data_IF_132591777149
#
_entry.id   IF_132591777149
#
_cell.length_a   1.000
_cell.length_b   1.000
_cell.length_c   1.000
_cell.angle_alpha   90.00
_cell.angle_beta   90.00
_cell.angle_gamma   90.00
#
_symmetry.space_group_name_H-M   'P 1'
#
loop_
_entity.id
_entity.type
_entity.pdbx_description
1 polymer ?
#
# COMPACT_ATOMS: atom_id res chain seq x y z
N UNK A 1 -29.57 18.65 15.21
CA UNK A 1 -29.65 17.21 15.87
C UNK A 1 -29.09 16.22 15.80
N UNK A 2 -29.12 15.51 16.86
CA UNK A 2 -28.63 14.19 17.34
C UNK A 2 -29.10 13.44 17.18
N UNK A 3 -28.58 11.94 16.93
CA UNK A 3 -29.45 10.93 16.29
C UNK A 3 -28.92 9.94 17.56
N UNK A 4 -30.26 9.78 17.88
CA UNK A 4 -30.76 8.64 19.14
C UNK A 4 -30.28 7.11 18.57
N UNK A 5 -29.71 6.15 19.33
CA UNK A 5 -29.88 4.56 18.71
C UNK A 5 -29.95 3.96 20.21
N UNK A 6 -30.81 2.91 20.06
CA UNK A 6 -31.45 2.11 21.13
C UNK A 6 -31.04 1.06 20.89
N UNK A 7 -30.05 0.10 21.39
CA UNK A 7 -29.48 -1.22 21.63
C UNK A 7 -30.12 -2.04 22.70
N UNK A 8 -28.89 -2.07 23.60
CA UNK A 8 -28.72 -3.33 24.89
C UNK A 8 -28.86 -1.16 25.98
N UNK A 9 -27.99 -0.50 25.30
CA UNK A 9 -28.40 0.57 26.38
C UNK A 9 -28.76 1.50 24.74
N UNK A 10 -29.27 3.33 25.46
CA UNK A 10 -29.37 4.31 24.43
C UNK A 10 -27.92 4.72 23.90
N UNK A 11 -27.37 5.38 22.98
CA UNK A 11 -26.31 5.94 22.89
C UNK A 11 -26.49 6.84 21.50
N UNK A 12 -25.56 8.16 21.74
CA UNK A 12 -25.59 8.90 21.01
C UNK A 12 -24.53 9.26 20.21
N UNK A 13 -23.90 9.18 18.83
CA UNK A 13 -22.91 9.35 18.26
C UNK A 13 -23.43 10.50 17.72
N UNK A 14 -21.64 11.25 17.96
CA UNK A 14 -21.03 12.58 17.63
C UNK A 14 -21.54 12.89 16.01
N UNK A 15 -20.82 12.14 14.85
CA UNK A 15 -21.54 12.19 13.86
C UNK A 15 -21.97 10.40 12.70
N UNK A 16 -22.23 10.57 12.02
CA UNK A 16 -22.37 9.08 11.06
C UNK A 16 -22.40 9.87 10.03
N UNK A 17 -21.79 9.25 8.90
CA UNK A 17 -21.63 9.96 7.48
C UNK A 17 -22.25 8.33 6.85
N UNK A 18 -23.92 9.15 6.19
CA UNK A 18 -24.44 7.96 5.44
C UNK A 18 -24.20 8.21 3.82
N UNK A 19 -24.03 7.30 3.10
CA UNK A 19 -24.31 6.86 1.85
C UNK A 19 -25.10 5.78 1.31
N UNK A 20 -26.25 6.81 0.85
CA UNK A 20 -27.45 5.64 0.06
C UNK A 20 -28.05 5.09 1.32
N UNK A 21 -28.40 5.40 2.42
CA UNK A 21 -28.83 5.17 3.53
C UNK A 21 -28.06 4.10 4.56
N UNK A 22 -26.67 4.05 3.86
CA UNK A 22 -25.80 2.76 4.96
C UNK A 22 -25.06 3.85 5.85
N UNK A 23 -24.81 3.73 7.18
CA UNK A 23 -24.22 3.95 8.05
C UNK A 23 -22.95 3.53 8.11
N UNK A 24 -21.47 4.34 6.73
CA UNK A 24 -20.29 3.70 6.77
C UNK A 24 -19.29 4.54 7.48
N UNK A 25 -19.17 5.61 8.03
CA UNK A 25 -18.48 6.45 8.96
C UNK A 25 -19.10 6.50 10.24
N UNK A 26 -18.10 7.00 11.51
CA UNK A 26 -18.41 6.64 12.84
C UNK A 26 -17.65 7.64 13.12
N UNK A 27 -18.19 8.92 13.61
CA UNK A 27 -17.01 9.91 14.32
C UNK A 27 -17.27 9.70 15.61
N UNK A 28 -16.45 10.24 16.54
CA UNK A 28 -16.38 10.31 17.72
C UNK A 28 -15.39 11.53 18.40
N UNK A 29 -15.93 12.65 19.09
CA UNK A 29 -15.09 13.54 19.09
C UNK A 29 -15.43 13.78 20.77
N UNK A 30 -14.02 14.32 21.40
CA UNK A 30 -14.12 14.94 22.61
C UNK A 30 -13.46 16.03 22.26
N UNK A 31 -13.55 16.97 23.68
CA UNK A 31 -13.20 18.90 23.93
C UNK A 31 -11.97 18.50 24.39
N UNK A 32 -11.11 19.19 23.67
CA UNK A 32 -9.38 19.51 23.99
C UNK A 32 -9.48 19.83 25.41
N UNK A 33 -10.38 21.25 25.66
CA UNK A 33 -10.82 21.67 26.61
C UNK A 33 -11.07 21.16 28.25
N UNK A 34 -11.39 20.19 28.13
CA UNK A 34 -11.98 19.02 29.37
C UNK A 34 -10.70 18.20 30.05
N UNK A 35 -10.36 18.67 31.50
CA UNK A 35 -9.28 17.67 31.52
C UNK A 35 -9.88 17.12 31.77
N UNK A 36 -8.76 15.80 31.16
CA UNK A 36 -9.03 14.35 31.20
C UNK A 36 -9.61 13.65 30.15
N UNK A 37 -10.41 14.60 29.28
CA UNK A 37 -10.58 14.15 28.21
C UNK A 37 -10.35 13.85 26.68
N UNK A 38 -9.47 12.64 26.22
CA UNK A 38 -8.34 12.28 25.16
C UNK A 38 -9.30 11.33 23.94
N UNK A 39 -8.41 11.92 23.20
CA UNK A 39 -8.30 10.83 21.56
C UNK A 39 -8.39 9.58 22.14
N UNK A 40 -7.85 8.92 23.18
CA UNK A 40 -8.00 7.69 23.71
C UNK A 40 -9.49 7.41 24.34
N UNK A 41 -10.00 8.80 24.59
CA UNK A 41 -11.56 8.01 25.62
C UNK A 41 -12.61 7.93 24.05
N UNK A 42 -12.47 8.90 22.95
CA UNK A 42 -13.19 8.57 21.99
C UNK A 42 -13.02 7.35 21.34
N UNK A 43 -12.09 6.85 21.78
CA UNK A 43 -11.43 5.31 20.56
C UNK A 43 -11.80 4.79 21.42
N UNK A 44 -12.06 4.13 23.09
CA UNK A 44 -12.70 3.57 23.69
C UNK A 44 -14.11 3.59 23.51
N UNK A 45 -14.48 4.88 23.16
CA UNK A 45 -16.40 5.11 23.08
C UNK A 45 -16.60 4.29 22.12
N UNK A 46 -16.17 4.53 21.06
CA UNK A 46 -16.31 3.59 19.91
C UNK A 46 -15.87 2.52 19.85
N UNK A 47 -14.57 1.61 20.34
CA UNK A 47 -14.85 0.33 20.40
C UNK A 47 -15.05 -0.32 21.15
N UNK A 48 -14.84 0.01 22.12
CA UNK A 48 -15.54 -0.74 23.36
C UNK A 48 -17.48 -0.27 23.92
N UNK A 49 -17.85 0.54 23.99
CA UNK A 49 -19.20 0.81 24.42
C UNK A 49 -20.37 0.98 23.06
N UNK A 50 -19.80 1.51 22.54
CA UNK A 50 -21.05 1.14 21.14
C UNK A 50 -20.43 0.33 20.51
N UNK A 51 -19.82 -0.87 20.50
CA UNK A 51 -19.55 -2.06 20.63
C UNK A 51 -20.30 -3.08 21.05
N UNK A 52 -20.84 -3.22 22.60
CA UNK A 52 -21.44 -3.70 23.05
C UNK A 52 -23.11 -3.00 23.03
N UNK A 53 -23.02 -1.76 23.17
CA UNK A 53 -24.55 -1.30 23.09
C UNK A 53 -25.02 -1.38 21.74
N UNK A 54 -24.61 -0.73 20.86
CA UNK A 54 -25.02 -0.62 19.68
C UNK A 54 -24.57 -1.15 18.40
N UNK A 55 -23.94 -2.25 18.45
CA UNK A 55 -23.23 -3.16 17.45
C UNK A 55 -23.99 -3.32 16.13
N UNK A 56 -25.21 -3.27 15.68
CA UNK A 56 -26.19 -2.85 14.18
C UNK A 56 -25.61 -1.53 13.70
N UNK A 57 -24.89 -0.61 14.26
CA UNK A 57 -24.69 0.52 13.73
C UNK A 57 -23.04 0.00 13.11
N UNK A 58 -22.67 -0.95 13.47
CA UNK A 58 -20.89 -1.13 12.63
C UNK A 58 -21.16 -2.09 11.53
N UNK A 59 -21.81 -2.96 11.50
CA UNK A 59 -22.71 -3.81 10.47
C UNK A 59 -22.24 -3.07 9.35
N UNK A 60 -22.40 -1.94 8.77
CA UNK A 60 -21.80 -1.19 7.50
C UNK A 60 -20.61 -0.37 7.99
N UNK A 61 -20.05 -0.74 9.10
CA UNK A 61 -19.13 0.38 8.79
C UNK A 61 -17.82 0.43 8.17
N UNK A 62 -17.15 1.52 7.40
CA UNK A 62 -15.95 0.99 6.87
C UNK A 62 -14.90 1.50 7.44
N UNK A 63 -14.89 2.61 8.39
CA UNK A 63 -14.12 2.83 9.27
C UNK A 63 -14.62 3.97 10.49
N UNK A 64 -13.68 4.24 10.94
CA UNK A 64 -14.02 5.04 12.44
C UNK A 64 -13.33 6.42 11.96
N UNK A 65 -14.01 7.69 12.68
CA UNK A 65 -12.49 8.86 13.16
C UNK A 65 -12.99 9.27 14.08
N UNK A 66 -11.84 9.01 14.75
CA UNK A 66 -12.00 9.74 16.24
C UNK A 66 -10.80 11.11 16.79
N UNK A 67 -11.33 12.19 17.20
CA UNK A 67 -10.36 13.46 17.51
C UNK A 67 -10.70 14.29 18.64
N UNK A 68 -10.02 14.86 19.23
CA UNK A 68 -10.55 15.92 20.58
C UNK A 68 -9.88 17.00 20.17
N UNK A 69 -10.19 17.38 19.01
CA UNK A 69 -9.83 18.79 18.34
C UNK A 69 -8.02 18.97 17.84
N UNK A 70 -7.41 18.43 18.22
CA UNK A 70 -6.10 19.05 18.43
C UNK A 70 -5.71 17.51 17.20
N UNK A 71 -5.87 16.24 17.90
CA UNK A 71 -5.28 14.70 17.48
C UNK A 71 -6.28 14.75 16.48
N UNK A 72 -6.36 14.43 14.93
CA UNK A 72 -7.42 13.66 14.69
C UNK A 72 -7.12 11.84 13.88
N UNK A 73 -7.43 11.02 14.24
CA UNK A 73 -6.81 9.72 13.68
C UNK A 73 -8.35 9.33 13.02
N UNK A 74 -7.82 8.48 12.11
CA UNK A 74 -9.01 7.27 11.36
C UNK A 74 -8.51 6.06 11.43
N UNK A 75 -9.13 4.98 11.31
CA UNK A 75 -9.19 3.84 11.65
C UNK A 75 -10.13 2.67 11.50
N UNK A 76 -9.95 1.50 11.30
CA UNK A 76 -10.98 -0.02 11.86
C UNK A 76 -11.88 0.16 12.87
N UNK A 77 -12.79 -0.02 13.14
CA UNK A 77 -13.41 -0.72 13.87
C UNK A 77 -13.13 -1.69 14.63
N UNK A 78 -12.47 -2.71 14.17
CA UNK A 78 -12.17 -3.70 15.05
C UNK A 78 -10.03 -3.61 15.53
N UNK A 79 -9.33 -2.54 14.89
CA UNK A 79 -8.19 -2.35 14.82
C UNK A 79 -7.84 -1.80 16.63
N UNK A 80 -6.38 -2.19 17.18
CA UNK A 80 -5.96 -1.63 18.29
C UNK A 80 -5.94 -0.26 18.09
N UNK A 81 -5.72 0.77 19.11
CA UNK A 81 -5.42 2.06 18.95
C UNK A 81 -4.19 2.58 18.61
N UNK A 82 -3.28 1.83 18.54
CA UNK A 82 -2.07 2.14 17.67
C UNK A 82 -2.18 1.66 16.25
N UNK A 83 -3.45 1.37 15.58
CA UNK A 83 -4.04 1.48 14.18
C UNK A 83 -4.36 2.70 13.42
N UNK A 84 -4.81 3.72 14.61
CA UNK A 84 -5.43 4.95 14.43
C UNK A 84 -4.06 5.94 13.86
N UNK A 85 -4.47 6.26 12.78
CA UNK A 85 -3.48 7.19 12.10
C UNK A 85 -3.78 8.65 11.57
N UNK A 86 -3.28 9.35 11.99
CA UNK A 86 -3.40 10.84 11.03
C UNK A 86 -3.83 10.74 9.56
N UNK A 87 -4.08 11.25 8.78
CA UNK A 87 -4.44 11.75 7.52
C UNK A 87 -4.60 13.02 7.18
N UNK A 88 -3.52 13.25 6.26
CA UNK A 88 -3.04 14.69 5.44
C UNK A 88 -3.95 14.19 3.87
N UNK A 89 -4.33 15.50 3.85
CA UNK A 89 -4.68 16.39 2.31
C UNK A 89 -2.87 16.43 1.90
N UNK A 90 -3.09 15.89 0.19
CA UNK A 90 -2.07 15.93 -0.50
C UNK A 90 -2.06 17.37 -0.30
N UNK A 91 -2.41 18.39 -0.35
CA UNK A 91 -1.64 20.29 -0.58
C UNK A 91 -0.96 20.16 0.53
N UNK A 92 -1.43 20.12 1.66
CA UNK A 92 -1.37 20.08 2.87
C UNK A 92 0.14 18.93 3.48
N UNK A 93 0.26 17.91 3.21
CA UNK A 93 1.39 17.05 2.83
C UNK A 93 2.57 17.47 2.20
N UNK A 94 2.17 18.58 1.09
CA UNK A 94 3.36 19.28 0.34
C UNK A 94 3.78 20.32 0.99
N UNK A 95 3.40 21.10 2.04
CA UNK A 95 3.57 21.96 2.63
C UNK A 95 3.96 21.27 4.03
N UNK A 96 4.32 20.44 4.47
CA UNK A 96 4.13 19.71 5.63
C UNK A 96 5.58 19.33 5.10
N UNK A 97 5.81 19.03 3.89
CA UNK A 97 7.67 18.21 3.24
C UNK A 97 8.70 19.51 2.93
N UNK A 98 7.36 20.69 2.83
CA UNK A 98 8.20 22.04 3.01
C UNK A 98 8.59 22.56 4.37
N UNK A 99 8.63 21.75 5.65
CA UNK A 99 8.81 22.43 6.68
C UNK A 99 7.62 22.90 7.24
N UNK A 100 6.37 23.05 7.03
CA UNK A 100 5.39 23.72 7.22
C UNK A 100 4.31 22.84 7.92
N UNK A 101 3.71 23.37 9.56
CA UNK A 101 2.95 22.00 9.87
C UNK A 101 1.20 22.06 10.04
N UNK A 102 0.58 21.26 9.87
CA UNK A 102 -0.74 21.70 9.83
C UNK A 102 -1.27 21.19 11.04
N UNK A 103 -1.50 22.14 12.02
CA UNK A 103 -1.84 21.89 13.28
C UNK A 103 -3.15 21.69 14.11
N UNK A 104 -4.05 21.18 14.78
CA UNK A 104 -5.30 21.27 15.55
C UNK A 104 -6.14 21.35 14.85
N UNK A 105 -7.17 22.07 14.60
CA UNK A 105 -8.02 22.23 13.93
C UNK A 105 -8.07 22.06 12.22
N UNK A 106 -7.01 22.66 12.04
CA UNK A 106 -6.17 22.26 10.83
C UNK A 106 -5.98 21.12 10.27
N UNK A 107 -5.62 19.96 11.03
CA UNK A 107 -5.59 18.65 10.70
C UNK A 107 -6.99 18.24 10.71
N UNK A 108 -7.62 18.25 11.06
CA UNK A 108 -8.96 17.86 11.16
C UNK A 108 -9.09 18.24 9.53
N UNK A 109 -9.63 19.72 9.13
CA UNK A 109 -10.01 19.93 7.85
C UNK A 109 -8.53 19.32 7.07
N UNK A 110 -7.54 19.26 6.98
CA UNK A 110 -6.81 18.64 5.63
C UNK A 110 -7.12 16.76 5.84
N UNK A 111 -7.39 16.51 7.08
CA UNK A 111 -8.36 14.92 7.08
C UNK A 111 -9.53 15.00 6.39
N UNK A 112 -10.61 15.95 6.29
CA UNK A 112 -11.69 16.18 5.69
C UNK A 112 -11.17 16.09 4.49
N UNK A 113 -10.79 17.31 4.23
CA UNK A 113 -10.28 17.92 2.52
C UNK A 113 -9.90 16.39 1.33
N UNK A 114 -8.67 15.59 2.19
CA UNK A 114 -8.17 14.50 1.69
C UNK A 114 -9.23 13.25 1.75
N UNK A 115 -9.40 13.04 3.09
CA UNK A 115 -10.24 11.75 3.04
C UNK A 115 -11.62 11.57 2.04
N UNK A 116 -12.14 12.59 3.06
CA UNK A 116 -13.93 12.89 2.67
C UNK A 116 -14.02 13.66 1.17
N UNK A 117 -13.30 13.82 0.49
CA UNK A 117 -13.32 13.74 -0.70
C UNK A 117 -14.39 13.26 -1.36
N UNK A 118 -15.04 13.76 -1.99
CA UNK A 118 -16.31 12.68 -2.79
C UNK A 118 -15.54 11.13 -3.76
N UNK A 119 -14.52 11.98 -4.64
CA UNK A 119 -13.73 10.64 -5.35
C UNK A 119 -12.91 9.83 -4.66
N UNK A 120 -11.87 10.35 -3.59
CA UNK A 120 -10.80 9.92 -2.73
C UNK A 120 -12.08 8.56 -1.92
N UNK A 121 -12.94 9.01 -0.96
CA UNK A 121 -13.57 8.21 0.06
C UNK A 121 -14.19 7.15 -0.68
N UNK A 122 -14.38 7.38 -2.02
CA UNK A 122 -15.21 6.09 -2.84
C UNK A 122 -14.57 5.27 -3.53
N UNK A 123 -13.81 5.80 -3.67
CA UNK A 123 -12.36 5.22 -3.81
C UNK A 123 -11.46 3.99 -2.62
N UNK A 124 -11.30 5.16 -1.12
CA UNK A 124 -11.06 3.98 -0.19
C UNK A 124 -11.86 3.29 -0.12
N UNK A 125 -13.23 3.48 0.52
CA UNK A 125 -14.01 1.95 0.51
C UNK A 125 -13.92 1.24 -0.20
N UNK A 126 -13.59 1.49 -1.62
CA UNK A 126 -14.11 0.27 -3.16
C UNK A 126 -12.31 -0.49 -2.84
N UNK A 127 -11.48 0.02 -2.98
CA UNK A 127 -10.44 -0.30 -3.06
C UNK A 127 -9.02 -0.27 -2.05
N UNK A 128 -8.87 0.14 -0.71
CA UNK A 128 -8.79 0.85 0.37
C UNK A 128 -8.74 -0.02 1.64
N UNK A 129 -9.81 -0.80 1.52
CA UNK A 129 -9.99 -1.30 2.94
C UNK A 129 -10.53 -2.73 2.30
N UNK A 130 -9.88 -3.74 3.09
CA UNK A 130 -9.91 -5.40 2.80
C UNK A 130 -10.10 -5.56 4.20
N UNK A 131 -10.38 -7.01 4.20
CA UNK A 131 -10.64 -8.20 5.17
C UNK A 131 -9.60 -9.30 4.83
N UNK A 132 -8.39 -9.33 5.70
CA UNK A 132 -7.91 -10.99 5.60
C UNK A 132 -8.70 -12.39 5.17
N UNK A 133 -8.44 -12.82 4.40
CA UNK A 133 -9.15 -14.28 4.14
C UNK A 133 -7.86 -14.82 6.20
N UNK A 134 -8.60 -14.74 6.61
CA UNK A 134 -7.85 -15.22 7.93
C UNK A 134 -8.86 -15.81 9.36
N UNK A 135 -8.90 -17.13 9.88
CA UNK A 135 -9.44 -17.91 10.77
C UNK A 135 -9.89 -17.20 11.90
N UNK A 136 -8.85 -16.61 12.53
CA UNK A 136 -8.55 -16.95 14.00
C UNK A 136 -8.88 -15.10 14.76
N UNK A 137 -9.39 -14.38 13.91
CA UNK A 137 -9.21 -12.85 14.52
C UNK A 137 -10.24 -11.90 13.28
N UNK A 138 -10.96 -11.36 13.59
CA UNK A 138 -11.78 -10.27 12.81
C UNK A 138 -10.52 -8.75 12.56
N UNK A 139 -10.41 -9.38 11.20
CA UNK A 139 -9.28 -8.16 10.70
C UNK A 139 -10.32 -7.24 9.62
N UNK A 140 -10.01 -5.78 10.22
CA UNK A 140 -10.12 -4.78 8.92
C UNK A 140 -9.13 -4.02 8.61
N UNK A 141 -8.48 -4.00 7.67
CA UNK A 141 -7.54 -2.94 7.30
C UNK A 141 -8.10 -1.99 6.75
N UNK A 142 -7.53 -0.85 7.24
CA UNK A 142 -7.98 0.60 6.46
C UNK A 142 -6.70 1.21 5.95
N UNK A 143 -6.22 1.92 4.47
CA UNK A 143 -5.41 2.31 4.37
C UNK A 143 -4.74 3.52 5.21
N UNK A 144 -3.44 3.66 4.93
CA UNK A 144 -2.91 5.03 5.72
C UNK A 144 -2.89 6.18 4.49
N UNK A 145 -2.96 7.74 4.71
CA UNK A 145 -2.80 8.27 3.66
C UNK A 145 -1.55 8.05 2.60
N UNK A 146 -0.23 7.94 2.97
CA UNK A 146 0.74 8.01 2.19
C UNK A 146 1.07 6.23 1.39
N UNK A 147 -0.30 5.18 1.79
CA UNK A 147 -0.76 4.22 1.03
C UNK A 147 -1.34 4.47 -0.05
N UNK A 148 -2.19 5.39 0.27
CA UNK A 148 -3.36 5.75 -0.80
C UNK A 148 -2.63 6.88 -1.75
N UNK A 149 -2.31 7.51 -1.58
CA UNK A 149 -1.48 8.49 -2.49
C UNK A 149 -0.51 7.62 -3.29
N UNK A 150 0.41 6.83 -2.94
CA UNK A 150 1.41 6.65 -3.35
C UNK A 150 0.85 4.84 -4.38
N UNK A 151 -0.02 4.34 -4.12
CA UNK A 151 -0.57 2.96 -4.53
C UNK A 151 -1.56 4.10 -5.58
N UNK A 152 -1.96 5.39 -5.54
CA UNK A 152 -2.53 5.93 -6.62
C UNK A 152 -2.09 6.65 -7.97
N UNK A 153 -0.81 7.11 -7.37
CA UNK A 153 0.12 8.13 -8.22
C UNK A 153 0.99 6.67 -8.88
N UNK A 154 1.02 5.84 -8.47
CA UNK A 154 1.93 4.58 -9.55
C UNK A 154 0.78 3.98 -10.11
N UNK A 155 -0.46 3.74 -9.93
CA UNK A 155 -1.27 3.25 -10.72
C UNK A 155 -1.48 4.44 -12.04
N UNK A 156 -1.62 5.05 -12.00
CA UNK A 156 -1.91 6.24 -13.00
C UNK A 156 -0.32 6.53 -13.88
N UNK A 157 1.19 6.52 -13.16
CA UNK A 157 2.06 6.64 -13.83
C UNK A 157 2.36 4.71 -14.40
N UNK A 158 2.05 4.08 -13.98
CA UNK A 158 2.43 2.71 -14.86
C UNK A 158 1.28 2.62 -16.18
N UNK A 159 -0.09 3.52 -15.94
CA UNK A 159 -1.10 3.63 -17.33
C UNK A 159 -0.10 4.06 -18.16
N UNK A 160 0.27 4.93 -17.66
CA UNK A 160 1.28 6.04 -19.03
C UNK A 160 2.52 5.49 -19.42
N UNK A 161 3.14 4.72 -18.79
CA UNK A 161 4.44 4.21 -19.02
C UNK A 161 4.45 2.99 -19.32
N UNK A 162 3.12 2.37 -19.45
CA UNK A 162 3.01 0.69 -20.00
C UNK A 162 3.37 0.89 -21.43
N UNK A 163 4.13 -0.10 -21.89
CA UNK A 163 4.46 -0.97 -23.34
C UNK A 163 3.55 -1.52 -23.93
N UNK A 164 3.38 -1.40 -25.15
CA UNK A 164 4.14 -0.38 -26.52
C UNK A 164 4.34 0.98 -26.25
N UNK A 165 3.68 1.37 -25.91
CA UNK A 165 3.74 3.14 -25.52
C UNK A 165 4.17 3.76 -25.06
N UNK A 166 4.65 3.40 -23.82
CA UNK A 166 5.46 3.94 -22.85
C UNK A 166 6.71 2.94 -23.20
N UNK A 167 7.27 3.48 -22.26
CA UNK A 167 9.33 2.90 -21.51
C UNK A 167 9.31 1.50 -20.74
N UNK A 168 8.34 1.52 -20.14
CA UNK A 168 8.02 0.29 -19.31
C UNK A 168 8.67 0.49 -17.64
N UNK A 169 9.16 1.94 -17.24
CA UNK A 169 8.96 1.93 -16.42
C UNK A 169 8.14 3.02 -15.27
N UNK A 170 7.61 2.24 -14.50
CA UNK A 170 6.80 2.03 -13.74
C UNK A 170 6.27 3.30 -12.49
N UNK A 171 7.93 3.54 -12.36
CA UNK A 171 8.29 4.72 -11.17
C UNK A 171 8.68 4.30 -9.83
N UNK A 172 8.96 5.14 -9.17
CA UNK A 172 9.85 4.35 -7.44
C UNK A 172 9.06 5.00 -6.74
N UNK A 173 8.74 4.25 -5.50
CA UNK A 173 8.61 4.54 -4.65
C UNK A 173 9.15 5.33 -3.26
N UNK A 174 9.44 5.83 -2.61
CA UNK A 174 9.98 5.82 -1.82
C UNK A 174 9.79 5.85 -0.33
N UNK A 175 9.90 4.97 0.28
CA UNK A 175 8.87 4.49 1.36
C UNK A 175 9.85 4.13 2.95
N UNK A 176 10.05 4.99 3.90
CA UNK A 176 10.51 4.92 5.15
C UNK A 176 10.56 3.43 5.60
N UNK A 177 11.53 3.06 6.36
CA UNK A 177 11.21 1.54 6.49
C UNK A 177 10.35 1.14 7.45
N UNK A 178 9.61 0.31 7.75
CA UNK A 178 8.18 -0.02 8.86
C UNK A 178 6.96 0.88 8.58
N UNK A 179 7.01 1.90 7.13
CA UNK A 179 5.76 2.59 6.79
C UNK A 179 4.72 1.79 6.34
N UNK A 180 4.67 0.31 6.30
CA UNK A 180 3.67 -0.46 6.09
C UNK A 180 3.51 -0.53 3.72
N UNK A 181 4.79 -0.44 3.33
CA UNK A 181 5.42 -0.95 1.79
C UNK A 181 4.83 -2.00 1.29
N UNK A 182 4.82 -3.55 2.41
CA UNK A 182 3.92 -4.28 1.81
C UNK A 182 2.06 -4.14 1.11
N UNK A 183 1.37 -2.90 2.23
CA UNK A 183 0.44 -3.04 2.12
C UNK A 183 -0.19 -1.95 1.04
N UNK A 184 0.95 -1.06 0.48
CA UNK A 184 1.11 -0.40 -0.45
C UNK A 184 1.04 -0.72 -1.70
N UNK A 185 1.92 -2.17 -1.97
CA UNK A 185 2.16 -3.05 -2.82
C UNK A 185 0.69 -4.17 -3.06
N UNK A 186 0.00 -3.41 -2.26
CA UNK A 186 -0.89 -4.82 -2.29
C UNK A 186 -2.51 -4.35 -2.73
N UNK A 187 -2.30 -2.87 -2.37
CA UNK A 187 -3.46 -2.14 -2.54
C UNK A 187 -2.99 -1.31 -4.20
N UNK A 188 -1.70 -1.25 -4.82
CA UNK A 188 -1.62 -1.04 -6.02
C UNK A 188 -1.95 -2.03 -6.95
N UNK A 189 -1.92 -3.80 -6.45
CA UNK A 189 -2.06 -4.88 -7.00
C UNK A 189 -3.65 -4.76 -6.93
N UNK A 190 -4.06 -4.05 -5.66
CA UNK A 190 -6.11 -4.40 -5.89
C UNK A 190 -6.11 -3.57 -7.30
N UNK A 191 -5.70 -2.28 -7.39
CA UNK A 191 -6.23 -1.19 -8.73
C UNK A 191 -5.64 -1.76 -9.97
N UNK A 192 -4.62 -2.19 -10.15
CA UNK A 192 -4.47 -3.42 -11.52
C UNK A 192 -5.26 -4.17 -11.76
N UNK A 193 -5.63 -4.89 -10.94
CA UNK A 193 -6.06 -6.57 -11.13
C UNK A 193 -7.80 -5.91 -11.62
N UNK A 194 -8.55 -4.71 -10.94
CA UNK A 194 -9.87 -4.20 -11.21
C UNK A 194 -9.65 -3.34 -11.99
N UNK A 195 -8.66 -2.94 -12.77
CA UNK A 195 -8.82 -1.78 -13.84
C UNK A 195 -8.86 -2.58 -15.46
N UNK A 196 -10.08 -2.06 -16.04
CA UNK A 196 -9.87 -2.22 -17.22
C UNK A 196 -9.24 -2.28 -18.58
N UNK A 197 -8.14 -1.13 -18.03
CA UNK A 197 -7.15 -0.84 -18.97
C UNK A 197 -6.37 -1.94 -19.24
N UNK A 198 -6.10 -2.29 -17.82
CA UNK A 198 -4.93 -3.42 -17.69
C UNK A 198 -5.40 -4.90 -18.37
N UNK A 199 -7.06 -5.11 -18.40
CA UNK A 199 -7.36 -6.24 -18.84
C UNK A 199 -6.36 -7.90 -17.88
N UNK A 200 -6.66 -7.68 -16.54
CA UNK A 200 -6.35 -8.55 -15.26
C UNK A 200 -5.14 -8.63 -15.70
N UNK A 201 -4.22 -7.76 -15.51
CA UNK A 201 -2.36 -8.07 -16.13
C UNK A 201 -1.45 -9.08 -14.75
N UNK A 202 -1.02 -9.67 -15.23
CA UNK A 202 -0.39 -10.88 -14.55
C UNK A 202 0.83 -9.74 -13.40
N UNK A 203 1.02 -10.08 -12.44
CA UNK A 203 1.82 -9.40 -11.05
C UNK A 203 2.74 -10.23 -11.11
N UNK A 204 4.35 -9.96 -11.12
CA UNK A 204 5.27 -10.59 -10.31
C UNK A 204 5.91 -9.62 -9.65
N UNK A 205 5.23 -10.17 -8.09
CA UNK A 205 6.27 -9.67 -7.45
C UNK A 205 7.74 -9.69 -6.54
N UNK A 206 8.77 -9.15 -6.65
CA UNK A 206 10.12 -9.65 -6.78
C UNK A 206 10.71 -9.12 -5.53
N UNK A 207 11.27 -9.92 -4.39
CA UNK A 207 12.33 -9.48 -2.53
C UNK A 207 13.44 -10.14 -3.44
N UNK A 208 14.44 -9.09 -2.59
CA UNK A 208 15.81 -9.68 -2.31
C UNK A 208 16.14 -11.02 -1.33
N UNK A 209 15.38 -10.64 -0.60
CA UNK A 209 15.30 -12.17 0.88
C UNK A 209 13.88 -12.99 0.42
N UNK A 210 14.27 -14.20 1.31
CA UNK A 210 13.65 -15.17 1.37
C UNK A 210 12.69 -14.86 2.60
N UNK A 211 13.48 -14.12 3.33
CA UNK A 211 12.51 -14.25 5.22
C UNK A 211 11.12 -13.12 4.51
N UNK A 212 11.33 -12.57 3.72
CA UNK A 212 10.35 -11.22 3.50
C UNK A 212 9.68 -11.62 2.35
N UNK A 213 9.73 -12.98 1.48
CA UNK A 213 9.51 -13.62 0.58
C UNK A 213 8.09 -14.64 1.25
N UNK A 214 8.45 -14.93 2.26
CA UNK A 214 7.52 -15.77 3.13
C UNK A 214 6.18 -14.63 3.41
N UNK A 215 6.66 -13.82 4.32
CA UNK A 215 5.49 -12.45 4.93
C UNK A 215 4.81 -12.14 4.10
N UNK A 216 5.49 -11.29 2.79
CA UNK A 216 4.67 -11.02 1.90
C UNK A 216 3.95 -12.20 1.03
N UNK A 217 4.09 -13.48 0.75
CA UNK A 217 3.43 -14.46 0.41
C UNK A 217 2.27 -14.53 0.91
N UNK A 218 2.21 -14.49 2.57
CA UNK A 218 1.27 -15.03 3.43
C UNK A 218 0.42 -13.65 3.32
N UNK A 219 0.87 -12.48 3.57
CA UNK A 219 -0.43 -11.73 3.35
C UNK A 219 -1.10 -11.72 2.12
N UNK A 220 -0.30 -11.33 0.86
CA UNK A 220 -0.98 -11.92 -0.32
C UNK A 220 -2.09 -12.99 -0.86
N UNK A 221 -1.43 -14.10 -0.18
CA UNK A 221 -1.75 -15.18 -0.12
C UNK A 221 -3.63 -15.26 0.80
N UNK A 222 -3.23 -14.36 2.03
CA UNK A 222 -4.33 -13.96 2.86
C UNK A 222 -5.63 -12.81 2.02
N UNK A 223 -5.06 -12.13 0.95
CA UNK A 223 -5.59 -11.08 0.02
C UNK A 223 -6.22 -11.58 -1.07
N UNK A 224 -6.52 -13.31 -1.53
CA UNK A 224 -6.69 -13.44 -2.79
C UNK A 224 -8.17 -12.67 -2.94
N UNK A 225 -9.25 -12.89 -1.94
CA UNK A 225 -10.44 -12.19 -2.57
C UNK A 225 -10.69 -10.52 -2.48
N UNK A 226 -9.64 -10.17 -1.89
CA UNK A 226 -9.67 -8.81 -2.24
C UNK A 226 -9.09 -8.28 -3.61
N UNK A 227 -7.68 -8.82 -3.82
CA UNK A 227 -7.07 -8.96 -5.40
C UNK A 227 -7.97 -9.29 -6.00
N UNK A 228 -8.71 -10.11 -6.00
CA UNK A 228 -10.17 -11.09 -7.04
C UNK A 228 -9.22 -11.32 -8.35
N UNK A 229 -7.98 -12.17 -8.08
CA UNK A 229 -7.45 -13.32 -8.40
C UNK A 229 -6.95 -14.31 -7.61
N UNK A 230 -7.79 -16.13 -7.18
CA UNK A 230 -7.58 -17.29 -6.87
C UNK A 230 -6.00 -17.19 -7.00
N UNK A 231 -5.44 -17.08 -8.12
CA UNK A 231 -3.98 -17.27 -8.78
C UNK A 231 -2.94 -16.44 -7.87
N UNK A 232 -2.70 -16.71 -7.00
CA UNK A 232 -1.41 -16.45 -6.00
C UNK A 232 -0.99 -17.50 -5.56
N UNK A 233 0.45 -17.49 -5.83
CA UNK A 233 1.81 -18.28 -6.15
C UNK A 233 2.55 -18.03 -5.61
N UNK A 234 3.57 -18.77 -4.53
CA UNK A 234 5.56 -18.22 -4.56
C UNK A 234 5.91 -19.00 -5.64
N UNK A 235 6.82 -18.74 -6.42
CA UNK A 235 7.96 -19.56 -7.32
C UNK A 235 8.98 -20.29 -6.87
N UNK A 236 9.03 -21.34 -6.97
CA UNK A 236 10.17 -22.05 -6.52
C UNK A 236 11.59 -21.69 -7.30
N UNK A 237 11.23 -21.57 -8.89
CA UNK A 237 12.62 -21.48 -9.92
C UNK A 237 11.92 -20.64 -11.20
N UNK A 238 12.93 -20.26 -11.47
CA UNK A 238 12.54 -19.61 -12.91
C UNK A 238 12.08 -20.49 -14.23
N UNK A 239 12.12 -21.83 -13.98
CA UNK A 239 11.11 -22.81 -14.65
C UNK A 239 9.70 -22.46 -14.38
N UNK A 240 9.39 -22.46 -13.23
CA UNK A 240 8.39 -22.59 -12.37
C UNK A 240 7.70 -21.31 -13.01
N UNK A 241 8.13 -20.47 -12.79
CA UNK A 241 7.69 -19.21 -12.92
C UNK A 241 7.60 -19.18 -14.50
N UNK A 242 8.40 -20.13 -15.31
CA UNK A 242 7.51 -19.72 -17.49
C UNK A 242 7.01 -20.91 -17.38
N UNK A 243 6.62 -22.30 -16.80
CA UNK A 243 5.55 -22.46 -16.40
C UNK A 243 4.26 -22.59 -16.26
N UNK A 244 4.25 -21.30 -15.30
CA UNK A 244 2.88 -20.30 -14.94
C UNK A 244 2.80 -19.31 -15.72
N UNK A 245 3.49 -18.91 -16.54
CA UNK A 245 3.12 -17.89 -17.29
C UNK A 245 2.92 -18.82 -18.75
N UNK A 246 3.55 -19.84 -19.16
CA UNK A 246 3.06 -20.26 -20.18
C UNK A 246 1.30 -20.55 -20.59
N UNK A 247 1.20 -20.08 -21.79
CA UNK A 247 -0.06 -19.96 -22.23
C UNK A 247 -1.04 -18.99 -21.55
N UNK A 248 -0.29 -18.78 -20.55
CA UNK A 248 -1.27 -17.61 -19.52
C UNK A 248 -1.25 -16.12 -20.41
N UNK A 249 -2.72 -15.47 -20.73
CA UNK A 249 -2.87 -14.27 -21.23
C UNK A 249 -3.49 -13.22 -20.41
N UNK A 250 -3.51 -13.47 -19.04
CA UNK A 250 -4.05 -12.52 -18.22
C UNK A 250 -4.07 -13.00 -16.92
N UNK A 251 -4.36 -12.24 -15.92
CA UNK A 251 -4.28 -12.34 -14.10
C UNK A 251 -2.65 -13.39 -13.66
N UNK A 252 -3.13 -13.43 -12.25
CA UNK A 252 -2.55 -14.32 -11.50
C UNK A 252 -1.45 -12.83 -10.91
N UNK A 253 -1.46 -13.66 -9.45
CA UNK A 253 -0.07 -12.77 -8.69
C UNK A 253 0.73 -13.80 -8.04
N UNK A 254 1.93 -14.04 -9.07
CA UNK A 254 3.56 -14.61 -8.54
C UNK A 254 4.56 -13.45 -7.72
N UNK A 255 5.04 -14.36 -6.79
CA UNK A 255 6.18 -14.31 -5.61
C UNK A 255 7.04 -14.84 -6.41
N UNK A 256 8.35 -14.01 -6.07
CA UNK A 256 9.47 -14.69 -6.26
C UNK A 256 10.74 -13.88 -5.76
N UNK A 257 11.70 -14.55 -5.72
CA UNK A 257 13.57 -13.65 -5.52
C UNK A 257 14.10 -13.25 -6.73
N UNK A 258 14.67 -12.27 -6.32
CA UNK A 258 15.81 -12.06 -7.37
C UNK A 258 16.53 -12.49 -7.67
N UNK A 259 17.33 -13.14 -6.96
CA UNK A 259 18.73 -14.50 -6.95
C UNK A 259 18.00 -15.31 -8.29
N UNK A 260 16.70 -15.82 -8.64
CA UNK A 260 16.17 -17.10 -9.29
C UNK A 260 16.64 -16.34 -10.65
N UNK A 261 16.50 -15.14 -10.69
CA UNK A 261 16.95 -14.47 -11.97
C UNK A 261 18.41 -14.49 -12.56
N UNK A 262 19.19 -15.62 -12.88
CA UNK A 262 20.24 -15.86 -12.85
C UNK A 262 20.80 -16.02 -14.08
N UNK A 263 22.04 -16.27 -14.29
CA UNK A 263 22.70 -16.29 -16.35
C UNK A 263 21.88 -16.96 -17.00
N UNK A 264 20.35 -17.32 -16.99
CA UNK A 264 19.55 -17.33 -18.28
C UNK A 264 18.84 -16.36 -18.53
N UNK A 265 18.75 -15.75 -20.14
CA UNK A 265 18.35 -14.77 -20.66
C UNK A 265 16.90 -15.36 -21.40
N UNK A 266 16.78 -17.05 -21.25
CA UNK A 266 15.70 -16.94 -22.07
C UNK A 266 14.39 -16.02 -21.51
N UNK A 267 13.48 -15.52 -22.98
CA UNK A 267 12.08 -15.00 -22.30
C UNK A 267 11.17 -15.89 -21.61
N UNK A 268 10.44 -15.70 -20.80
CA UNK A 268 10.02 -15.59 -19.93
C UNK A 268 8.18 -15.17 -20.68
N UNK A 269 8.20 -14.29 -21.54
CA UNK A 269 6.89 -13.94 -22.30
C UNK A 269 7.33 -12.92 -23.10
N UNK A 270 6.84 -12.27 -23.17
CA UNK A 270 6.74 -10.74 -24.76
C UNK A 270 5.50 -10.19 -24.27
N UNK A 271 4.30 -10.51 -23.32
CA UNK A 271 3.55 -9.42 -23.06
C UNK A 271 4.00 -8.44 -22.49
N UNK A 272 2.40 -7.45 -22.80
CA UNK A 272 3.07 -6.27 -22.42
C UNK A 272 1.66 -5.72 -21.13
N UNK A 273 1.03 -6.47 -20.76
CA UNK A 273 0.25 -6.30 -19.30
C UNK A 273 1.15 -7.24 -18.65
N UNK A 274 2.16 -7.46 -18.46
CA UNK A 274 2.95 -8.21 -17.14
C UNK A 274 3.73 -6.85 -16.05
N UNK A 275 3.19 -6.81 -15.42
CA UNK A 275 3.77 -5.62 -14.12
C UNK A 275 4.91 -6.22 -13.20
N UNK A 276 6.10 -6.01 -12.96
CA UNK A 276 6.78 -6.35 -12.41
C UNK A 276 6.75 -5.52 -11.03
N UNK A 277 6.44 -5.69 -10.06
CA UNK A 277 6.91 -4.75 -8.28
C UNK A 277 8.05 -5.55 -7.74
N UNK A 278 9.22 -4.44 -7.50
CA UNK A 278 10.52 -5.00 -6.93
C UNK A 278 9.93 -4.11 -5.55
N UNK A 279 10.32 -5.37 -4.20
CA UNK A 279 10.52 -4.39 -3.13
C UNK A 279 12.34 -4.37 -2.80
N UNK A 280 12.51 -3.86 -2.42
CA UNK A 280 13.87 -2.93 -1.81
C UNK A 280 14.84 -3.13 -2.96
N UNK A 281 14.12 -2.43 -4.25
CA UNK A 281 14.49 -2.24 -5.36
C UNK A 281 15.90 -1.48 -5.56
N UNK A 282 16.71 -0.76 -4.63
CA UNK A 282 18.04 -0.51 -4.39
C UNK A 282 19.32 -1.85 -4.54
N UNK A 283 18.75 -2.60 -4.34
CA UNK A 283 19.74 -3.59 -3.78
C UNK A 283 20.61 -4.15 -4.72
N UNK A 284 19.97 -5.52 -5.44
CA UNK A 284 20.58 -6.41 -6.27
C UNK A 284 19.96 -6.17 -7.54
N UNK A 285 19.08 -5.33 -7.98
CA UNK A 285 17.81 -5.05 -8.94
C UNK A 285 18.16 -3.97 -10.04
N UNK A 286 19.14 -3.13 -9.56
CA UNK A 286 19.94 -1.63 -10.08
C UNK A 286 21.07 -2.05 -11.25
N UNK A 287 21.88 -3.58 -10.97
CA UNK A 287 22.75 -3.66 -12.60
C UNK A 287 22.33 -4.38 -13.54
N UNK A 288 22.20 -2.95 -14.44
CA UNK A 288 22.14 -3.28 -15.50
C UNK A 288 23.67 -3.50 -16.69
N UNK A 289 24.51 -2.82 -15.60
CA UNK A 289 25.74 -2.71 -16.53
C UNK A 289 26.81 -4.21 -16.81
N UNK A 290 27.56 -4.40 -17.36
CA UNK A 290 28.19 -5.55 -17.08
C UNK A 290 29.38 -5.09 -16.23
N UNK A 291 29.39 -6.03 -16.02
CA UNK A 291 30.67 -6.76 -15.29
C UNK A 291 31.85 -7.27 -15.72
N UNK A 292 33.21 -6.99 -15.50
CA UNK A 292 34.40 -7.52 -16.61
C UNK A 292 35.24 -8.08 -15.32
N UNK A 293 35.47 -9.65 -15.09
CA UNK A 293 36.01 -9.48 -14.25
C UNK A 293 37.58 -10.57 -14.72
N UNK A 294 38.53 -10.30 -15.21
CA UNK A 294 39.96 -10.81 -15.16
C UNK A 294 40.00 -11.91 -14.61
N UNK A 295 40.24 -13.29 -14.73
CA UNK A 295 40.66 -14.18 -13.86
C UNK A 295 41.85 -15.10 -14.94
N UNK A 296 42.36 -15.74 -14.10
CA UNK A 296 43.18 -17.01 -15.00
C UNK A 296 43.23 -17.62 -15.71
N UNK A 297 41.38 -17.99 -16.15
CA UNK A 297 41.24 -19.09 -17.16
C UNK A 297 40.63 -17.92 -18.07
N UNK A 298 40.66 -16.27 -18.03
CA UNK A 298 39.98 -15.61 -19.74
C UNK A 298 38.96 -14.46 -18.82
N UNK A 299 38.97 -13.63 -19.47
CA UNK A 299 38.15 -12.41 -19.60
C UNK A 299 36.20 -13.18 -18.98
N UNK A 300 35.90 -13.06 -18.06
CA UNK A 300 34.49 -13.44 -17.62
C UNK A 300 33.36 -12.14 -17.31
N UNK A 301 32.57 -12.26 -18.28
CA UNK A 301 31.70 -10.69 -18.55
C UNK A 301 29.96 -11.46 -17.94
N UNK A 302 29.62 -11.08 -16.54
CA UNK A 302 28.69 -11.11 -15.97
C UNK A 302 27.50 -9.86 -16.10
N UNK A 303 26.41 -10.20 -16.07
CA UNK A 303 25.55 -8.85 -16.22
C UNK A 303 24.75 -8.98 -14.51
N UNK A 304 23.95 -8.11 -14.18
CA UNK A 304 23.67 -8.29 -12.87
C UNK A 304 22.06 -8.68 -13.20
N UNK A 305 21.46 -9.15 -11.98
CA UNK A 305 19.86 -9.93 -11.79
C UNK A 305 19.06 -9.23 -12.43
N UNK A 306 19.25 -7.67 -12.23
CA UNK A 306 18.16 -6.60 -13.02
C UNK A 306 18.40 -7.20 -14.77
N UNK A 307 19.45 -7.12 -15.31
CA UNK A 307 19.57 -7.46 -16.62
C UNK A 307 18.70 -8.50 -16.98
N UNK A 308 18.83 -9.60 -16.41
CA UNK A 308 18.34 -10.74 -16.67
C UNK A 308 16.92 -11.18 -16.69
N UNK A 309 16.31 -10.09 -15.52
CA UNK A 309 15.17 -9.76 -15.47
C UNK A 309 14.05 -9.13 -16.58
N UNK A 310 15.04 -8.38 -16.93
CA UNK A 310 14.86 -7.35 -18.01
C UNK A 310 14.73 -8.06 -19.12
N UNK A 311 16.06 -8.52 -19.67
CA UNK A 311 15.55 -9.52 -20.71
C UNK A 311 15.14 -10.66 -21.19
N UNK A 312 14.11 -11.36 -19.51
CA UNK A 312 13.54 -12.46 -19.48
C UNK A 312 12.07 -11.68 -19.79
N UNK A 313 11.60 -10.53 -19.59
CA UNK A 313 10.78 -9.73 -19.48
C UNK A 313 10.33 -8.60 -20.59
N UNK A 314 10.40 -8.68 -21.45
CA UNK A 314 10.90 -7.23 -22.43
C UNK A 314 10.24 -6.17 -22.17
N UNK A 315 8.71 -6.75 -22.36
CA UNK A 315 7.15 -5.76 -22.72
C UNK A 315 6.92 -5.35 -21.43
N UNK A 316 7.36 -5.91 -20.20
CA UNK A 316 6.94 -6.04 -18.49
C UNK A 316 6.96 -4.23 -18.35
N UNK A 317 5.86 -3.63 -17.26
CA UNK A 317 6.52 -2.60 -16.48
C UNK A 317 6.88 -2.80 -15.33
N UNK A 318 7.82 -1.82 -15.32
CA UNK A 318 8.93 -2.47 -13.67
C UNK A 318 8.51 -1.58 -12.36
N UNK A 319 8.52 -1.32 -11.53
CA UNK A 319 7.69 -0.66 -10.17
C UNK A 319 8.91 -0.75 -9.36
N UNK A 320 9.51 0.14 -8.52
CA UNK A 320 10.08 -0.13 -7.58
C UNK A 320 9.93 0.54 -6.22
N UNK A 321 10.13 -0.50 -5.27
CA UNK A 321 9.71 0.12 -3.52
C UNK A 321 11.10 -0.14 -3.12
N UNK A 322 11.52 1.33 -2.15
CA UNK A 322 12.79 1.04 -1.54
C UNK A 322 12.28 1.73 -0.11
N UNK A 323 13.17 1.56 0.75
CA UNK A 323 13.43 2.51 1.93
C UNK A 323 14.84 3.66 1.54
N UNK A 324 16.02 2.95 0.15
CA UNK A 324 16.90 3.98 0.12
C UNK A 324 16.96 3.88 -1.21
N UNK A 325 16.26 4.98 -1.94
CA UNK A 325 16.31 5.37 -3.31
C UNK A 325 18.04 6.17 -4.02
N UNK A 326 18.59 5.26 -4.87
CA UNK A 326 19.63 5.83 -5.49
C UNK A 326 19.39 5.70 -7.09
N UNK A 327 20.50 6.54 -7.50
CA UNK A 327 20.52 7.16 -8.75
C UNK A 327 19.90 5.85 -9.84
N UNK A 328 20.55 4.54 -9.84
CA UNK A 328 20.37 3.62 -10.34
C UNK A 328 19.44 3.22 -10.44
N UNK A 329 18.52 2.96 -9.08
CA UNK A 329 16.78 2.76 -9.08
C UNK A 329 16.24 3.29 -10.03
N UNK A 330 16.40 4.57 -10.26
CA UNK A 330 15.83 5.56 -10.66
C UNK A 330 16.17 5.12 -12.90
N UNK A 331 17.00 5.07 -13.01
CA UNK A 331 17.82 4.52 -14.18
C UNK A 331 16.73 2.85 -14.94
N UNK A 332 16.42 2.57 -13.76
CA UNK A 332 15.49 1.25 -13.91
C UNK A 332 14.44 1.21 -13.80
N UNK A 333 13.73 2.17 -12.68
CA UNK A 333 12.69 1.70 -12.60
C UNK A 333 11.64 2.97 -13.11
N UNK A 334 12.44 4.25 -12.98
CA UNK A 334 12.09 5.59 -13.29
C UNK A 334 12.01 6.20 -11.77
N UNK A 335 11.24 7.70 -12.50
CA UNK A 335 11.31 8.68 -11.31
C UNK A 335 11.04 8.67 -9.91
N UNK A 336 11.53 9.03 -9.07
CA UNK A 336 10.53 8.80 -7.81
C UNK A 336 9.09 9.46 -7.83
N UNK A 337 7.99 8.88 -7.78
CA UNK A 337 6.32 9.43 -7.91
C UNK A 337 5.66 9.43 -6.76
N UNK A 338 6.45 8.97 -5.60
CA UNK A 338 5.80 9.18 -4.22
C UNK A 338 6.74 9.05 -3.29
N UNK A 339 7.03 10.58 -2.16
CA UNK A 339 8.11 9.48 -1.73
C UNK A 339 7.40 9.99 0.25
N UNK A 340 7.17 9.07 1.22
CA UNK A 340 7.06 8.58 3.03
C UNK A 340 8.54 8.79 3.39
N UNK A 341 8.84 10.28 3.85
CA UNK A 341 10.54 10.00 4.21
C UNK A 341 10.52 9.79 6.15
N UNK A 342 11.33 9.05 6.43
CA UNK A 342 11.72 9.31 7.65
C UNK A 342 11.19 9.67 8.76
N UNK A 343 11.11 11.19 7.98
CA UNK A 343 11.18 12.97 8.99
C UNK A 343 9.55 12.55 9.31
N UNK A 344 8.73 12.22 7.84
CA UNK A 344 6.97 12.48 7.81
C UNK A 344 6.29 11.33 8.88
N UNK A 345 7.23 10.09 8.98
CA UNK A 345 7.11 8.97 9.54
C UNK A 345 6.90 8.68 11.48
N UNK A 346 8.02 9.65 11.24
CA UNK A 346 8.53 10.10 12.56
C UNK A 346 7.20 11.45 13.38
N UNK A 347 6.95 12.42 12.83
CA UNK A 347 5.96 12.88 13.27
C UNK A 347 4.44 12.44 12.96
N UNK A 348 3.95 11.32 12.08
CA UNK A 348 2.81 10.56 12.31
C UNK A 348 3.13 8.95 13.53
N UNK A 349 3.74 9.34 14.04
CA UNK A 349 4.23 8.69 15.03
C UNK A 349 3.93 6.98 14.45
N UNK A 350 4.44 6.78 13.53
CA UNK A 350 5.11 5.19 13.03
C UNK A 350 6.00 4.88 12.96
N UNK A 351 7.33 5.63 13.15
CA UNK A 351 8.33 5.09 13.44
C UNK A 351 9.24 5.74 14.93
N UNK A 352 9.29 5.15 15.98
CA UNK A 352 10.57 6.00 17.02
C UNK A 352 11.61 6.83 16.30
N UNK A 353 11.43 8.41 17.24
CA UNK A 353 12.60 8.51 16.63
C UNK A 353 13.86 8.11 17.73
N UNK A 354 15.23 7.83 16.82
CA UNK A 354 16.17 7.63 17.24
C UNK A 354 17.25 8.90 18.20
N UNK A 355 17.57 8.96 19.21
CA UNK A 355 18.04 9.65 19.76
C UNK A 355 19.70 9.23 19.86
N UNK A 356 20.81 9.45 19.35
CA UNK A 356 21.90 8.45 19.85
C UNK A 356 22.54 9.78 20.66
#
# INVERSE_FOLDING_TARGET
>A
NQLEIVGTHKRIPDGILYINGLPLVVFEFKSAIRENATIHDAYKQLTIRYRRDIPELFKYNAFCIISDGVNNKSGSFFADYEFYYAWRAESDRQLFQLGEEVDGINSLHSMIKGMFDQANLLNIIRNFIYLPDTTNKEVKIVCRYPQYYAATKLFENIKEHQKPQGDGKGGTYFGATGCGKSFTMLFLTRLLMKSAHFASPTIVLITDRTDLDDQLSGQFTNAKGYIGDNTVASVTSREDLRDKLKGRNSGGVFLTTIHKFNEDTELLTDRTNVICISDEAHRSQVNLDQKISVTEDGVKKSFGFAKHLHDSLPNATFVGFTGTPIDATMDVFGEIIDAYTMTESVKDNITVRIVY
#
